data_IF_279021688737
#
_entry.id   IF_279021688737
#
_cell.length_a   1.000
_cell.length_b   1.000
_cell.length_c   1.000
_cell.angle_alpha   90.00
_cell.angle_beta   90.00
_cell.angle_gamma   90.00
#
_symmetry.space_group_name_H-M   'P 1'
#
loop_
_entity.id
_entity.type
_entity.pdbx_description
1 polymer ?
#
# COMPACT_ATOMS: atom_id res chain seq x y z
N UNK A 1 -26.31 99.42 33.87
CA UNK A 1 -25.62 98.62 33.81
C UNK A 1 -25.16 97.30 33.23
N UNK A 2 -25.10 96.41 32.11
CA UNK A 2 -25.52 94.94 32.33
C UNK A 2 -24.50 94.91 31.62
N UNK A 3 -23.10 93.70 31.40
CA UNK A 3 -21.89 93.74 31.05
C UNK A 3 -22.40 92.36 29.28
N UNK A 4 -21.89 92.29 28.77
CA UNK A 4 -21.89 91.09 27.44
C UNK A 4 -20.99 90.86 27.36
N UNK A 5 -21.32 89.06 27.37
CA UNK A 5 -20.14 87.91 27.45
C UNK A 5 -20.40 87.54 26.04
N UNK A 6 -19.39 86.73 25.96
CA UNK A 6 -18.79 86.24 23.87
C UNK A 6 -18.76 84.86 24.02
N UNK A 7 -19.36 84.24 23.45
CA UNK A 7 -18.81 82.73 23.41
C UNK A 7 -17.85 82.48 21.99
N UNK A 8 -16.83 82.29 21.84
CA UNK A 8 -15.97 81.44 20.87
C UNK A 8 -16.52 79.72 20.96
N UNK A 9 -16.93 79.42 19.83
CA UNK A 9 -16.79 78.09 19.41
C UNK A 9 -15.69 77.49 18.88
N UNK A 10 -15.10 76.47 19.18
CA UNK A 10 -13.99 75.63 18.57
C UNK A 10 -14.88 74.56 17.44
N UNK A 11 -14.05 74.30 16.41
CA UNK A 11 -14.93 73.06 15.30
C UNK A 11 -13.68 72.52 15.38
N UNK A 12 -13.55 71.34 15.92
CA UNK A 12 -12.92 70.32 15.87
C UNK A 12 -13.00 69.10 14.65
N UNK A 13 -12.37 68.98 14.06
CA UNK A 13 -12.52 68.26 12.53
C UNK A 13 -11.76 66.97 12.78
N UNK A 14 -13.22 65.84 12.77
CA UNK A 14 -12.69 64.30 13.42
C UNK A 14 -12.08 63.73 11.96
N UNK A 15 -11.31 63.71 11.46
CA UNK A 15 -11.17 62.25 10.38
C UNK A 15 -10.94 60.82 10.84
N UNK A 16 -12.13 60.25 10.48
CA UNK A 16 -12.58 59.04 10.86
C UNK A 16 -11.67 58.51 9.53
N UNK A 17 -10.43 57.80 10.18
CA UNK A 17 -9.40 56.43 9.52
C UNK A 17 -10.51 55.61 9.96
N UNK A 18 -10.95 54.97 8.41
CA UNK A 18 -11.79 53.97 8.62
C UNK A 18 -10.75 53.02 7.98
N UNK A 19 -10.34 52.17 8.74
CA UNK A 19 -9.36 50.89 8.56
C UNK A 19 -10.26 49.60 8.35
N UNK A 20 -11.02 49.77 6.86
CA UNK A 20 -11.29 48.22 6.34
C UNK A 20 -10.49 47.21 6.74
N UNK A 21 -10.53 46.13 7.46
CA UNK A 21 -10.10 45.26 8.11
C UNK A 21 -9.91 43.98 6.53
N UNK A 22 -8.44 44.03 5.67
CA UNK A 22 -8.26 43.20 4.89
C UNK A 22 -8.60 42.15 5.08
N UNK A 23 -9.80 41.50 4.37
CA UNK A 23 -10.34 40.29 4.68
C UNK A 23 -9.42 39.62 3.72
N UNK A 24 -9.01 37.96 4.47
CA UNK A 24 -7.80 37.49 4.35
C UNK A 24 -8.65 36.73 2.95
N UNK A 25 -7.64 36.49 2.39
CA UNK A 25 -7.81 36.03 0.57
C UNK A 25 -7.51 34.74 0.79
N UNK A 26 -8.53 33.50 0.98
CA UNK A 26 -8.56 32.39 1.10
C UNK A 26 -7.31 31.83 0.28
N UNK A 27 -6.28 30.74 0.68
CA UNK A 27 -5.60 30.01 -0.63
C UNK A 27 -5.87 29.61 -1.51
N UNK A 28 -5.50 29.62 -2.57
CA UNK A 28 -6.02 29.14 -3.87
C UNK A 28 -5.61 27.92 -4.38
N UNK A 29 -5.01 26.87 -4.49
CA UNK A 29 -4.13 25.87 -5.55
C UNK A 29 -3.76 26.54 -6.55
N UNK A 30 -2.80 27.07 -7.25
CA UNK A 30 -2.49 27.65 -8.58
C UNK A 30 -2.27 26.44 -9.97
N UNK A 31 -3.44 27.03 -10.91
CA UNK A 31 -3.21 26.22 -12.12
C UNK A 31 -4.60 25.08 -11.70
N UNK A 32 -5.39 25.54 -10.96
CA UNK A 32 -7.05 24.66 -10.74
C UNK A 32 -7.74 25.21 -10.49
N UNK A 33 -8.61 24.41 -10.86
CA UNK A 33 -9.76 24.79 -11.66
C UNK A 33 -10.89 23.94 -11.36
N UNK A 34 -12.14 24.60 -11.43
CA UNK A 34 -13.31 23.03 -10.93
C UNK A 34 -14.63 23.44 -11.74
N UNK A 35 -14.68 22.27 -12.64
CA UNK A 35 -16.01 22.03 -13.74
C UNK A 35 -17.35 21.56 -12.72
N UNK A 36 -18.49 21.96 -12.72
CA UNK A 36 -19.56 21.16 -12.55
C UNK A 36 -19.63 20.39 -14.17
N UNK A 37 -20.20 19.20 -13.90
CA UNK A 37 -20.70 18.55 -15.08
C UNK A 37 -21.82 18.79 -15.42
N UNK A 38 -22.66 18.86 -16.79
CA UNK A 38 -24.38 18.11 -16.85
C UNK A 38 -24.56 17.17 -15.83
N UNK A 39 -25.87 17.00 -15.18
CA UNK A 39 -26.66 15.58 -14.52
C UNK A 39 -26.00 14.45 -15.68
N UNK A 40 -25.42 13.39 -14.77
CA UNK A 40 -24.97 11.95 -15.94
C UNK A 40 -26.28 11.55 -16.20
N UNK A 41 -26.03 10.66 -16.85
CA UNK A 41 -26.88 9.57 -17.15
C UNK A 41 -27.74 8.71 -15.71
N UNK A 42 -26.51 8.29 -14.83
CA UNK A 42 -26.58 7.66 -13.89
C UNK A 42 -28.40 8.27 -12.66
N UNK A 43 -28.02 9.99 -13.37
CA UNK A 43 -29.05 10.97 -12.32
C UNK A 43 -28.23 11.64 -11.00
N UNK A 44 -26.68 11.45 -11.26
CA UNK A 44 -25.67 12.12 -10.64
C UNK A 44 -25.17 13.55 -10.88
N UNK A 45 -25.09 14.42 -10.20
CA UNK A 45 -24.00 15.75 -9.87
C UNK A 45 -22.76 15.58 -9.74
N UNK A 46 -21.49 15.22 -11.13
CA UNK A 46 -20.19 15.19 -10.71
C UNK A 46 -19.81 16.80 -10.80
N UNK A 47 -18.46 16.80 -10.01
CA UNK A 47 -17.83 18.08 -9.84
C UNK A 47 -16.14 17.97 -10.02
N UNK A 48 -15.81 18.09 -10.86
CA UNK A 48 -14.28 17.72 -11.67
C UNK A 48 -13.61 19.10 -10.72
N UNK A 49 -12.63 18.20 -10.28
CA UNK A 49 -11.58 19.11 -9.49
C UNK A 49 -9.69 19.09 -11.00
N UNK A 50 -9.72 20.36 -11.50
CA UNK A 50 -8.81 20.41 -12.52
C UNK A 50 -7.37 20.88 -12.11
N UNK A 51 -6.44 20.20 -12.38
CA UNK A 51 -5.18 20.86 -12.42
C UNK A 51 -4.30 20.37 -13.63
N UNK A 52 -3.95 21.71 -14.25
CA UNK A 52 -2.79 21.68 -15.10
C UNK A 52 -1.49 21.74 -15.79
N UNK A 53 -0.63 21.25 -16.54
CA UNK A 53 0.56 21.65 -15.83
C UNK A 53 1.38 22.81 -16.07
N UNK A 54 2.34 23.19 -15.54
CA UNK A 54 2.98 24.23 -15.40
C UNK A 54 3.14 24.53 -17.10
N UNK A 55 3.71 23.93 -17.72
CA UNK A 55 3.59 24.20 -19.32
C UNK A 55 2.68 24.43 -20.35
N UNK A 56 1.20 24.08 -19.95
CA UNK A 56 -0.11 24.15 -20.62
C UNK A 56 -0.19 25.06 -21.53
N UNK A 57 0.32 26.57 -20.55
CA UNK A 57 -0.32 27.38 -21.44
C UNK A 57 0.77 27.83 -22.37
N UNK A 58 2.35 27.25 -22.35
CA UNK A 58 3.42 27.80 -23.41
C UNK A 58 3.50 26.90 -23.92
N UNK A 59 3.11 25.69 -24.11
CA UNK A 59 3.18 24.15 -24.92
C UNK A 59 1.52 23.66 -25.63
N UNK A 60 0.73 24.83 -26.19
CA UNK A 60 -0.51 25.09 -27.00
C UNK A 60 -0.89 23.49 -27.64
N UNK A 61 0.33 23.00 -28.29
CA UNK A 61 -0.39 21.69 -29.24
C UNK A 61 0.32 20.95 -28.53
N UNK A 62 0.77 20.69 -27.11
CA UNK A 62 1.26 19.36 -26.29
C UNK A 62 -0.19 18.95 -25.93
N UNK A 63 -0.30 17.15 -25.82
CA UNK A 63 -1.20 16.84 -25.23
C UNK A 63 -0.37 16.19 -24.06
N UNK A 64 -1.28 16.22 -23.11
CA UNK A 64 -0.90 15.50 -21.77
C UNK A 64 -1.48 13.92 -20.92
N UNK A 65 -0.82 13.44 -20.48
CA UNK A 65 -1.57 11.61 -19.80
C UNK A 65 -2.59 12.31 -18.90
N UNK A 66 -3.28 11.85 -18.38
CA UNK A 66 -4.30 12.28 -17.09
C UNK A 66 -4.07 11.62 -16.09
N UNK A 67 -3.91 12.24 -15.13
CA UNK A 67 -4.33 11.23 -13.59
C UNK A 67 -5.51 11.25 -13.48
N UNK A 68 -6.79 10.42 -13.52
CA UNK A 68 -7.92 10.97 -12.83
C UNK A 68 -8.05 9.77 -11.13
N UNK A 69 -8.63 11.00 -10.70
CA UNK A 69 -8.53 10.60 -9.21
C UNK A 69 -9.65 10.92 -8.65
N UNK A 70 -10.10 9.60 -8.36
CA UNK A 70 -10.95 9.00 -7.33
C UNK A 70 -11.50 9.92 -5.71
N UNK A 71 -12.67 10.45 -5.44
CA UNK A 71 -12.81 11.05 -4.16
C UNK A 71 -12.19 12.51 -4.05
N UNK A 72 -11.78 13.02 -5.23
CA UNK A 72 -11.12 14.40 -5.33
C UNK A 72 -11.21 15.09 -4.59
N UNK A 73 -12.44 15.34 -3.79
CA UNK A 73 -12.68 16.32 -2.73
C UNK A 73 -11.62 16.23 -1.45
N UNK A 74 -10.90 14.87 -1.06
CA UNK A 74 -10.16 14.33 -0.55
C UNK A 74 -8.63 14.22 -1.00
N UNK A 75 -8.54 13.79 -1.92
CA UNK A 75 -7.10 13.43 -2.67
C UNK A 75 -6.56 13.98 -4.22
N UNK A 76 -7.33 15.30 -4.11
CA UNK A 76 -6.85 15.80 -5.42
C UNK A 76 -5.64 16.73 -5.28
N UNK A 77 -5.26 17.44 -4.02
CA UNK A 77 -4.71 18.10 -3.70
C UNK A 77 -3.02 17.34 -3.69
N UNK A 78 -3.48 16.71 -2.72
CA UNK A 78 -2.40 14.97 -2.49
C UNK A 78 -1.32 14.99 -3.78
N UNK A 79 -2.51 14.75 -4.84
CA UNK A 79 -2.20 14.18 -6.10
C UNK A 79 -1.52 14.87 -7.15
N UNK A 80 -1.74 16.40 -6.88
CA UNK A 80 -0.82 17.31 -7.21
C UNK A 80 0.52 17.54 -6.70
N UNK A 81 0.48 17.52 -5.70
CA UNK A 81 1.65 17.44 -5.21
C UNK A 81 2.59 16.65 -5.10
N UNK A 82 2.67 14.92 -5.48
CA UNK A 82 3.06 14.35 -6.00
C UNK A 82 3.40 14.51 -6.92
N UNK A 83 2.40 14.58 -8.16
CA UNK A 83 2.80 14.53 -9.72
C UNK A 83 4.01 15.48 -9.71
N UNK A 84 3.81 16.58 -9.28
CA UNK A 84 4.44 17.97 -9.18
C UNK A 84 6.00 17.24 -8.72
N UNK A 85 6.31 16.84 -8.09
CA UNK A 85 7.13 16.38 -7.11
C UNK A 85 8.03 15.02 -8.12
N UNK A 86 7.29 14.40 -8.36
CA UNK A 86 7.58 12.94 -9.67
C UNK A 86 8.19 13.67 -11.22
N UNK A 87 7.09 14.84 -11.52
CA UNK A 87 7.98 15.66 -12.69
C UNK A 87 8.99 16.15 -12.18
N UNK A 88 9.25 17.05 -11.31
CA UNK A 88 11.03 17.36 -11.04
C UNK A 88 12.08 16.20 -10.96
N UNK A 89 11.74 14.81 -10.49
CA UNK A 89 12.48 14.19 -10.98
C UNK A 89 12.96 13.16 -12.18
N UNK A 90 11.72 13.49 -12.97
CA UNK A 90 11.97 12.91 -14.14
C UNK A 90 10.93 11.44 -13.95
N UNK A 91 10.38 10.99 -13.36
CA UNK A 91 9.98 9.82 -12.84
C UNK A 91 8.44 10.17 -13.24
N UNK A 92 8.04 11.03 -13.83
CA UNK A 92 6.61 11.31 -14.69
C UNK A 92 6.92 12.36 -15.72
N UNK A 93 5.71 12.26 -16.65
CA UNK A 93 5.66 13.34 -17.42
C UNK A 93 4.46 14.32 -16.76
N UNK A 94 4.71 15.87 -17.55
CA UNK A 94 3.77 16.78 -17.08
C UNK A 94 2.40 16.10 -17.33
N UNK A 95 1.26 16.13 -16.22
CA UNK A 95 0.09 15.58 -16.83
C UNK A 95 -1.01 16.64 -16.16
N UNK A 96 -2.13 16.32 -16.68
CA UNK A 96 -3.58 17.12 -16.14
C UNK A 96 -3.63 16.24 -15.46
N UNK A 97 -4.43 16.71 -13.89
CA UNK A 97 -4.59 15.59 -12.91
C UNK A 97 -6.56 16.17 -12.51
N UNK A 98 -7.27 14.77 -12.47
CA UNK A 98 -8.73 15.39 -12.73
C UNK A 98 -9.02 14.36 -11.28
N UNK A 99 -9.76 15.55 -10.72
CA UNK A 99 -10.27 14.82 -9.36
C UNK A 99 -11.60 14.67 -9.47
N UNK A 100 -12.42 13.61 -9.60
CA UNK A 100 -13.67 13.10 -9.82
C UNK A 100 -14.63 13.50 -8.16
N UNK A 101 -15.20 14.54 -8.21
CA UNK A 101 -15.78 14.18 -6.67
C UNK A 101 -17.82 14.51 -6.88
N UNK A 102 -17.88 14.74 -6.25
CA UNK A 102 -19.62 14.96 -6.46
C UNK A 102 -19.89 16.36 -6.16
N UNK A 103 -20.70 17.02 -7.05
CA UNK A 103 -21.52 18.47 -6.93
C UNK A 103 -22.86 18.44 -6.76
N UNK A 104 -23.44 19.71 -6.46
CA UNK A 104 -24.99 20.08 -5.69
C UNK A 104 -24.79 20.63 -4.19
N UNK A 105 -25.67 20.65 -3.73
CA UNK A 105 -25.57 21.31 -2.43
C UNK A 105 -25.55 20.75 -1.06
N UNK A 106 -23.94 20.98 -0.42
CA UNK A 106 -23.65 19.90 0.29
C UNK A 106 -24.03 18.15 0.10
N UNK A 107 -23.14 17.78 -0.93
CA UNK A 107 -23.47 16.75 -1.15
C UNK A 107 -22.90 15.36 -0.14
N UNK A 108 -23.93 14.50 0.45
CA UNK A 108 -23.38 13.57 1.46
C UNK A 108 -22.16 12.37 0.34
N UNK A 109 -21.28 13.15 0.47
CA UNK A 109 -19.87 11.73 -0.34
C UNK A 109 -19.99 10.47 0.11
N UNK A 110 -20.24 10.19 1.80
CA UNK A 110 -20.08 8.67 2.21
C UNK A 110 -21.08 8.18 1.70
N UNK A 111 -22.38 8.57 1.16
CA UNK A 111 -23.09 7.73 0.97
C UNK A 111 -23.00 7.80 -0.40
N UNK A 112 -22.57 9.00 -1.62
CA UNK A 112 -22.80 9.07 -2.68
C UNK A 112 -21.84 7.97 -3.40
N UNK A 113 -20.31 7.72 -2.50
CA UNK A 113 -19.34 7.18 -3.24
C UNK A 113 -19.94 5.71 -2.71
N UNK A 114 -20.30 5.31 -1.49
CA UNK A 114 -20.36 3.85 -0.82
C UNK A 114 -21.39 3.36 -2.95
N UNK A 115 -22.22 3.80 -2.99
CA UNK A 115 -23.27 3.55 -4.27
C UNK A 115 -22.21 3.57 -4.89
N UNK A 116 -21.27 4.38 -5.59
CA UNK A 116 -20.64 4.03 -7.36
C UNK A 116 -19.44 3.68 -7.27
N UNK A 117 -18.69 3.22 -5.99
CA UNK A 117 -17.51 2.92 -5.83
C UNK A 117 -17.63 1.42 -5.68
N UNK A 118 -18.59 0.79 -5.45
CA UNK A 118 -18.88 -0.96 -4.79
C UNK A 118 -20.04 -1.30 -6.01
N UNK A 119 -18.83 -2.61 -5.96
CA UNK A 119 -19.58 -3.61 -7.49
C UNK A 119 -20.54 -4.78 -7.02
N UNK A 120 -22.05 -4.11 -7.46
CA UNK A 120 -22.74 -5.00 -7.03
C UNK A 120 -23.36 -5.09 -5.51
N UNK A 121 -24.57 -5.61 -4.90
CA UNK A 121 -24.91 -5.24 -3.47
C UNK A 121 -24.52 -5.81 -2.60
N UNK A 122 -23.54 -5.75 -1.32
CA UNK A 122 -23.32 -7.02 -0.29
C UNK A 122 -24.71 -6.67 0.72
N UNK A 123 -24.80 -7.43 1.03
CA UNK A 123 -26.15 -7.94 1.69
C UNK A 123 -25.75 -7.54 3.51
N UNK A 124 -24.54 -7.68 3.67
CA UNK A 124 -24.19 -7.69 4.94
C UNK A 124 -23.66 -5.82 4.92
N UNK A 125 -23.60 -5.16 4.71
CA UNK A 125 -22.97 -3.84 4.28
C UNK A 125 -24.74 -2.95 4.25
N UNK A 126 -25.44 -3.84 3.30
CA UNK A 126 -26.51 -2.94 2.84
C UNK A 126 -28.06 -3.55 2.31
N UNK A 127 -28.62 -4.27 3.51
CA UNK A 127 -29.60 -5.18 2.99
C UNK A 127 -30.96 -4.45 2.44
N UNK A 128 -31.00 -2.65 2.17
CA UNK A 128 -32.14 -2.48 1.12
C UNK A 128 -31.56 -2.46 0.27
N UNK A 129 -30.23 -2.78 -0.75
CA UNK A 129 -29.95 -2.90 -2.12
C UNK A 129 -29.92 -1.60 -2.63
N UNK A 130 -29.63 -0.47 -2.58
CA UNK A 130 -29.85 0.82 -2.46
C UNK A 130 -28.44 2.06 -2.52
N UNK A 131 -27.92 1.75 -0.96
CA UNK A 131 -26.70 2.50 -0.75
C UNK A 131 -25.57 2.09 -1.23
N UNK A 132 -25.28 0.82 -2.09
CA UNK A 132 -23.75 0.20 -2.62
C UNK A 132 -24.13 -0.42 -3.79
N UNK A 133 -23.62 -0.87 -4.80
CA UNK A 133 -22.80 -1.65 -5.81
C UNK A 133 -23.90 -1.26 -6.91
N UNK A 134 -23.26 0.47 -7.32
CA UNK A 134 -23.67 0.78 -8.89
C UNK A 134 -22.20 1.22 -9.75
N UNK A 135 -21.20 0.54 -9.20
CA UNK A 135 -19.97 0.28 -9.80
C UNK A 135 -19.94 0.50 -11.30
N UNK A 136 -20.62 -0.40 -11.80
CA UNK A 136 -21.38 -0.65 -13.27
C UNK A 136 -21.59 1.03 -14.04
N UNK A 137 -22.18 1.33 -13.29
CA UNK A 137 -23.06 2.69 -13.36
C UNK A 137 -22.16 4.04 -13.45
N UNK A 138 -21.33 4.38 -12.91
CA UNK A 138 -20.37 5.16 -12.68
C UNK A 138 -19.26 4.73 -13.54
N UNK A 139 -18.89 3.24 -13.86
CA UNK A 139 -17.80 3.40 -14.68
C UNK A 139 -18.00 4.16 -16.24
N UNK A 140 -19.67 3.63 -16.86
CA UNK A 140 -20.34 3.76 -18.26
C UNK A 140 -20.09 5.61 -17.78
N UNK A 141 -20.28 6.31 -16.55
CA UNK A 141 -20.42 7.53 -16.43
C UNK A 141 -18.97 8.07 -17.17
N UNK A 142 -18.23 7.53 -16.28
CA UNK A 142 -16.91 8.15 -16.54
C UNK A 142 -16.27 7.19 -17.83
N UNK A 143 -16.63 6.78 -18.40
CA UNK A 143 -16.55 6.44 -20.01
C UNK A 143 -17.02 6.74 -20.87
N UNK A 144 -18.24 7.30 -20.85
CA UNK A 144 -19.23 8.16 -21.72
C UNK A 144 -19.21 9.38 -21.72
N UNK A 145 -19.24 10.22 -20.15
CA UNK A 145 -19.22 11.50 -20.05
C UNK A 145 -17.87 12.17 -19.95
N UNK A 146 -17.08 11.84 -18.66
CA UNK A 146 -16.31 12.29 -17.85
C UNK A 146 -15.37 12.26 -18.74
N UNK A 147 -14.72 10.92 -18.86
CA UNK A 147 -13.44 11.28 -20.20
C UNK A 147 -13.57 12.01 -21.61
N UNK A 148 -14.86 11.79 -22.21
CA UNK A 148 -14.46 12.84 -23.57
C UNK A 148 -14.59 14.35 -22.99
N UNK A 149 -15.34 14.48 -21.85
CA UNK A 149 -15.52 15.83 -21.60
C UNK A 149 -14.17 16.51 -21.52
N UNK A 150 -13.60 15.74 -20.64
CA UNK A 150 -12.02 15.74 -20.00
C UNK A 150 -10.78 16.23 -21.55
N UNK A 151 -11.27 15.47 -22.16
CA UNK A 151 -10.76 14.99 -23.68
C UNK A 151 -10.51 16.24 -24.46
N UNK A 152 -11.73 16.62 -24.83
CA UNK A 152 -12.19 18.08 -25.74
C UNK A 152 -11.95 18.98 -25.02
N UNK A 153 -12.27 19.30 -23.74
CA UNK A 153 -11.63 20.57 -23.18
C UNK A 153 -10.74 21.15 -22.97
N UNK A 154 -9.53 19.89 -22.18
CA UNK A 154 -8.34 19.91 -22.15
C UNK A 154 -7.40 19.45 -23.48
N UNK A 155 -6.26 19.47 -23.24
CA UNK A 155 -4.98 18.66 -24.41
C UNK A 155 -4.73 17.43 -23.68
N UNK A 156 -5.77 16.66 -23.09
CA UNK A 156 -5.62 15.21 -22.60
C UNK A 156 -5.18 14.43 -23.81
N UNK A 157 -3.85 13.21 -23.59
CA UNK A 157 -4.30 12.49 -24.40
C UNK A 157 -5.04 11.20 -24.26
N UNK A 158 -5.62 10.76 -25.26
CA UNK A 158 -6.38 9.76 -25.00
C UNK A 158 -5.80 8.19 -25.02
N UNK A 159 -4.65 8.28 -25.42
CA UNK A 159 -3.40 7.04 -25.12
C UNK A 159 -3.13 6.81 -23.90
N UNK A 160 -2.94 7.34 -22.89
CA UNK A 160 -2.73 7.56 -21.62
C UNK A 160 -2.85 7.54 -20.24
N UNK A 161 -3.72 6.66 -19.59
CA UNK A 161 -4.99 7.48 -18.68
C UNK A 161 -4.59 6.39 -17.90
N UNK A 162 -4.46 7.38 -16.50
CA UNK A 162 -4.75 6.80 -15.01
C UNK A 162 -5.47 6.67 -13.91
N UNK A 163 -6.06 5.78 -13.16
CA UNK A 163 -7.23 5.88 -12.08
C UNK A 163 -6.34 5.36 -11.28
N UNK A 164 -6.59 6.68 -9.86
CA UNK A 164 -6.51 6.29 -8.81
C UNK A 164 -7.47 6.40 -7.23
N UNK A 165 -7.69 5.84 -6.63
CA UNK A 165 -7.93 5.47 -5.27
C UNK A 165 -7.55 5.00 -4.37
N UNK A 166 -8.08 5.21 -3.08
CA UNK A 166 -8.12 4.88 -1.71
C UNK A 166 -9.22 3.97 -1.45
N UNK A 167 -8.90 3.00 -0.26
CA UNK A 167 -10.40 2.34 0.14
C UNK A 167 -10.79 1.78 -0.82
N UNK A 168 -13.10 2.63 -0.68
CA UNK A 168 -13.64 1.98 -1.85
C UNK A 168 -13.48 2.25 -3.29
N UNK A 169 -12.38 3.45 -2.86
CA UNK A 169 -11.64 3.93 -4.17
C UNK A 169 -11.07 3.11 -5.15
N UNK A 170 -9.85 2.67 -3.91
CA UNK A 170 -8.97 1.70 -4.96
C UNK A 170 -9.27 0.39 -5.21
N UNK A 171 -10.81 0.09 -4.39
CA UNK A 171 -11.86 -1.20 -5.01
C UNK A 171 -12.26 -0.92 -5.65
N UNK A 172 -12.83 0.61 -6.39
CA UNK A 172 -13.41 0.75 -7.99
C UNK A 172 -12.18 0.82 -8.81
N UNK A 173 -11.10 1.02 -8.53
CA UNK A 173 -9.90 1.03 -9.71
C UNK A 173 -9.54 -0.32 -10.11
N UNK A 174 -9.43 -1.11 -8.79
CA UNK A 174 -9.16 -2.31 -9.36
C UNK A 174 -10.19 -3.21 -10.00
N UNK A 175 -11.46 -3.21 -9.93
CA UNK A 175 -12.81 -3.29 -10.51
C UNK A 175 -12.62 -2.78 -11.76
N UNK A 176 -12.73 -1.80 -12.24
CA UNK A 176 -12.54 -0.91 -13.43
C UNK A 176 -10.96 -1.47 -14.41
N UNK A 177 -9.96 -1.63 -13.65
CA UNK A 177 -8.73 -2.53 -14.37
C UNK A 177 -9.44 -4.01 -14.87
N UNK A 178 -10.14 -5.03 -14.07
CA UNK A 178 -10.75 -5.68 -14.52
C UNK A 178 -11.98 -6.11 -15.12
N UNK A 179 -13.19 -5.54 -15.39
CA UNK A 179 -14.01 -5.34 -16.08
C UNK A 179 -13.46 -4.50 -17.76
N UNK A 180 -12.76 -3.54 -17.54
CA UNK A 180 -12.59 -2.72 -18.76
C UNK A 180 -11.17 -2.40 -18.82
N UNK A 181 -10.46 -3.38 -18.93
CA UNK A 181 -8.92 -3.17 -19.45
C UNK A 181 -8.36 -2.74 -20.40
N UNK A 182 -8.19 -1.44 -20.40
CA UNK A 182 -7.81 -0.70 -22.02
C UNK A 182 -8.73 0.61 -21.84
N UNK A 183 -9.76 0.82 -20.67
CA UNK A 183 -10.03 2.24 -20.45
C UNK A 183 -9.15 3.69 -20.56
N UNK A 184 -8.78 2.73 -18.92
CA UNK A 184 -7.20 3.36 -17.98
C UNK A 184 -5.95 2.24 -18.90
N UNK A 185 -4.87 2.92 -18.95
CA UNK A 185 -3.57 2.10 -19.05
C UNK A 185 -2.99 2.43 -17.61
N UNK A 186 -3.15 2.37 -16.71
CA UNK A 186 -2.55 2.00 -15.29
C UNK A 186 -3.61 2.52 -14.42
N UNK A 187 -3.48 1.77 -13.03
CA UNK A 187 -4.09 1.53 -11.64
C UNK A 187 -3.24 2.11 -10.52
N UNK A 188 -3.53 2.83 -9.49
CA UNK A 188 -3.19 3.12 -8.40
C UNK A 188 -4.40 2.62 -7.41
N UNK A 189 -4.37 1.58 -6.90
CA UNK A 189 -5.37 1.07 -6.31
C UNK A 189 -4.57 1.53 -4.21
N UNK A 190 -5.06 2.19 -3.59
CA UNK A 190 -4.38 2.40 -1.85
C UNK A 190 -5.50 1.91 -1.24
N UNK A 191 -4.54 0.88 -0.35
CA UNK A 191 -5.85 0.21 0.53
C UNK A 191 -6.77 -0.10 -0.22
N UNK A 192 -7.11 -1.05 -0.96
CA UNK A 192 -8.40 -1.18 -1.89
C UNK A 192 -9.31 -2.27 -1.17
N UNK A 193 -10.47 -1.68 -0.78
CA UNK A 193 -11.47 -2.76 0.25
C UNK A 193 -12.03 -4.28 -0.81
N UNK A 194 -11.08 -4.68 -1.41
CA UNK A 194 -10.78 -5.93 -1.92
C UNK A 194 -11.45 -7.09 -1.67
N UNK A 195 -12.16 -7.22 0.04
CA UNK A 195 -12.53 -7.55 1.21
C UNK A 195 -14.01 -7.70 0.57
N UNK A 196 -14.58 -6.78 -0.44
CA UNK A 196 -16.07 -6.70 -0.57
C UNK A 196 -16.83 -7.91 -1.24
N UNK A 197 -18.03 -7.87 -0.86
CA UNK A 197 -18.98 -8.91 -1.69
C UNK A 197 -18.10 -10.51 -1.39
N UNK A 198 -17.15 -10.27 -0.52
CA UNK A 198 -16.08 -12.14 -0.83
C UNK A 198 -15.68 -11.94 -1.19
N UNK A 199 -14.87 -10.81 -1.88
CA UNK A 199 -13.17 -10.89 -2.47
C UNK A 199 -14.35 -10.93 -3.96
N UNK A 200 -15.44 -10.07 -4.04
CA UNK A 200 -16.01 -10.11 -5.61
C UNK A 200 -14.87 -9.91 -7.13
N UNK A 201 -13.99 -8.88 -6.82
CA UNK A 201 -13.27 -8.72 -7.81
C UNK A 201 -12.14 -9.43 -8.57
N UNK A 202 -11.36 -10.34 -7.00
CA UNK A 202 -11.23 -11.44 -7.33
C UNK A 202 -11.58 -12.49 -8.17
N UNK A 203 -12.80 -13.07 -7.68
CA UNK A 203 -13.64 -14.38 -8.10
C UNK A 203 -14.17 -13.53 -9.88
N UNK A 204 -14.39 -12.12 -9.85
CA UNK A 204 -14.82 -12.13 -11.29
C UNK A 204 -13.34 -11.97 -12.01
N UNK A 205 -12.00 -11.56 -11.77
CA UNK A 205 -11.07 -11.79 -12.28
C UNK A 205 -10.88 -13.10 -12.66
N UNK A 206 -10.86 -13.71 -11.92
CA UNK A 206 -10.69 -15.38 -12.37
C UNK A 206 -11.39 -16.35 -13.01
N UNK A 207 -13.13 -15.72 -13.25
CA UNK A 207 -13.61 -16.48 -14.61
C UNK A 207 -13.36 -15.29 -15.51
N UNK A 208 -12.65 -14.59 -15.89
CA UNK A 208 -12.44 -13.54 -17.45
C UNK A 208 -11.17 -14.48 -17.42
N UNK A 209 -10.57 -14.41 -16.58
CA UNK A 209 -8.90 -15.50 -16.95
C UNK A 209 -9.26 -16.42 -17.93
N UNK A 210 -10.37 -17.18 -17.69
CA UNK A 210 -10.59 -18.60 -18.74
C UNK A 210 -10.26 -17.77 -20.08
N UNK A 211 -11.17 -16.75 -20.41
CA UNK A 211 -11.02 -16.88 -21.85
C UNK A 211 -10.65 -15.01 -21.84
N UNK A 212 -9.57 -14.79 -21.26
CA UNK A 212 -9.06 -13.45 -21.36
C UNK A 212 -7.74 -13.66 -20.99
N UNK A 213 -7.26 -13.39 -23.06
CA UNK A 213 -5.54 -13.17 -23.58
C UNK A 213 -5.01 -11.89 -22.91
N UNK A 214 -5.37 -10.83 -23.31
CA UNK A 214 -5.06 -9.70 -22.37
C UNK A 214 -5.31 -8.69 -21.84
N UNK A 215 -4.94 -8.14 -20.94
CA UNK A 215 -5.02 -7.03 -19.82
C UNK A 215 -3.99 -6.10 -20.34
N UNK A 216 -4.14 -4.95 -21.00
CA UNK A 216 -3.17 -3.78 -21.31
C UNK A 216 -3.05 -2.87 -20.20
N UNK A 217 -2.71 -3.33 -18.72
CA UNK A 217 -3.08 -2.54 -17.44
C UNK A 217 -1.24 -2.61 -16.78
N UNK A 218 -1.19 -1.56 -16.09
CA UNK A 218 -0.44 -1.88 -15.01
C UNK A 218 -1.04 -1.39 -13.64
N UNK A 219 -1.09 -1.90 -13.20
CA UNK A 219 -1.91 -2.25 -11.63
C UNK A 219 -1.12 -1.99 -10.39
N UNK A 220 -0.92 -0.74 -9.92
CA UNK A 220 0.01 -0.92 -8.57
C UNK A 220 -1.89 -1.08 -7.45
N UNK A 221 -1.20 -1.51 -6.68
CA UNK A 221 -1.68 -2.39 -5.03
C UNK A 221 -0.40 -1.66 -4.08
N UNK A 222 -1.82 -1.37 -2.68
CA UNK A 222 -0.89 -1.22 -1.70
C UNK A 222 -1.60 -1.51 -0.71
N UNK A 223 -1.14 -1.99 0.48
CA UNK A 223 -1.77 -1.79 1.62
C UNK A 223 -0.34 -1.27 2.81
N UNK A 224 -1.12 -0.92 3.99
CA UNK A 224 -0.68 -0.30 5.02
C UNK A 224 -0.27 -1.32 6.22
N UNK A 225 0.82 -1.47 6.95
CA UNK A 225 1.15 -2.69 7.90
C UNK A 225 0.18 -2.86 8.96
N UNK A 226 -0.19 -1.58 9.08
CA UNK A 226 -1.54 -1.39 10.56
C UNK A 226 -2.93 -1.33 9.85
N UNK A 227 -3.18 -2.12 9.12
CA UNK A 227 -4.71 -2.06 8.69
C UNK A 227 -5.13 -3.26 9.14
N UNK A 228 -6.43 -3.12 8.79
CA UNK A 228 -7.06 -4.62 8.72
C UNK A 228 -7.19 -6.28 8.14
N UNK A 229 -7.06 -7.08 9.00
CA UNK A 229 -6.57 -8.43 8.30
C UNK A 229 -7.26 -8.39 6.40
N UNK A 230 -9.01 -8.19 6.74
CA UNK A 230 -9.58 -7.88 5.77
C UNK A 230 -8.96 -7.32 4.51
N UNK A 231 -8.01 -5.83 4.67
CA UNK A 231 -7.41 -5.09 3.64
C UNK A 231 -6.41 -6.33 3.15
N UNK A 232 -5.34 -6.06 4.31
CA UNK A 232 -4.17 -6.90 3.80
C UNK A 232 -4.55 -8.42 2.89
N UNK A 233 -5.30 -8.80 3.50
CA UNK A 233 -5.62 -10.57 3.49
C UNK A 233 -6.05 -10.10 1.63
N UNK A 234 -7.13 -9.66 1.76
CA UNK A 234 -7.74 -9.75 0.17
C UNK A 234 -6.63 -8.82 -0.99
N UNK A 235 -5.80 -7.46 -0.86
CA UNK A 235 -4.77 -7.34 -1.53
C UNK A 235 -3.87 -8.06 -1.82
N UNK A 236 -3.19 -9.08 -0.99
CA UNK A 236 -2.35 -10.18 -1.09
C UNK A 236 -2.78 -11.15 -1.71
N UNK A 237 -4.13 -11.45 -1.62
CA UNK A 237 -4.82 -12.03 -2.26
C UNK A 237 -4.84 -11.94 -3.52
N UNK A 238 -5.21 -10.89 -3.84
CA UNK A 238 -5.44 -10.51 -5.26
C UNK A 238 -3.81 -10.78 -6.24
N UNK A 239 -3.18 -9.70 -5.59
CA UNK A 239 -1.50 -9.66 -5.98
C UNK A 239 -1.09 -11.40 -6.35
N UNK A 240 -1.63 -12.35 -5.39
CA UNK A 240 -0.89 -13.84 -5.52
C UNK A 240 -1.79 -14.19 -7.01
N UNK A 241 -2.99 -14.05 -6.84
CA UNK A 241 -4.18 -13.88 -7.72
C UNK A 241 -3.13 -13.80 -9.51
N UNK A 242 -3.30 -12.76 -9.79
CA UNK A 242 -2.63 -12.15 -10.71
C UNK A 242 -1.23 -12.23 -11.47
N UNK A 243 -0.05 -11.95 -10.38
CA UNK A 243 1.64 -12.43 -10.74
C UNK A 243 1.67 -13.40 -10.99
N UNK A 244 0.97 -14.44 -11.28
CA UNK A 244 0.96 -15.96 -12.45
C UNK A 244 0.30 -15.54 -13.86
N UNK A 245 -0.33 -14.74 -14.05
CA UNK A 245 -1.28 -14.17 -15.10
C UNK A 245 0.16 -13.94 -16.14
N UNK A 246 -0.38 -14.72 -17.46
CA UNK A 246 0.19 -14.52 -18.47
C UNK A 246 -0.24 -13.57 -19.62
N UNK A 247 -1.35 -12.83 -19.02
CA UNK A 247 -2.13 -11.86 -20.10
C UNK A 247 -0.50 -10.54 -20.84
N UNK A 248 -1.24 -10.86 -21.86
CA UNK A 248 -0.48 -9.75 -22.63
C UNK A 248 -0.30 -8.18 -22.24
N UNK A 249 0.46 -7.44 -22.34
CA UNK A 249 0.64 -6.15 -21.88
C UNK A 249 0.36 -5.61 -20.32
N UNK A 250 0.71 -6.79 -19.60
CA UNK A 250 -0.20 -6.50 -18.17
C UNK A 250 1.30 -6.09 -17.07
N UNK A 251 1.33 -5.77 -16.17
CA UNK A 251 2.32 -5.45 -15.22
C UNK A 251 1.51 -4.89 -13.64
N UNK A 252 2.33 -6.18 -13.06
CA UNK A 252 1.47 -5.94 -11.76
C UNK A 252 2.70 -5.65 -10.32
N UNK A 253 2.62 -4.97 -9.46
CA UNK A 253 3.29 -4.87 -8.17
C UNK A 253 2.35 -4.67 -6.85
N UNK A 254 2.70 -4.72 -6.24
CA UNK A 254 2.68 -4.81 -4.59
C UNK A 254 3.40 -4.35 -3.99
N UNK A 255 2.88 -3.21 -2.90
CA UNK A 255 3.84 -2.67 -1.66
C UNK A 255 2.96 -2.64 -0.36
N UNK A 256 3.71 -3.06 0.69
CA UNK A 256 3.29 -2.86 1.64
C UNK A 256 3.90 -1.42 2.32
N UNK A 257 3.51 -0.33 3.36
CA UNK A 257 3.53 0.57 3.85
C UNK A 257 4.14 0.45 5.38
N UNK A 258 4.82 0.03 5.44
CA UNK A 258 5.40 -0.20 6.76
C UNK A 258 5.19 0.78 7.85
N UNK A 259 4.46 0.51 8.96
CA UNK A 259 4.36 1.43 10.00
C UNK A 259 3.05 2.70 10.25
N UNK A 260 2.20 2.44 8.34
CA UNK A 260 1.20 3.31 8.30
C UNK A 260 0.10 2.51 8.59
N UNK A 261 -0.99 3.07 8.21
CA UNK A 261 -2.03 3.03 8.64
C UNK A 261 -3.08 3.53 7.14
N UNK A 262 -4.67 2.72 7.44
CA UNK A 262 -5.50 3.28 6.32
C UNK A 262 -5.17 4.89 5.62
N UNK A 263 -5.38 5.35 6.12
CA UNK A 263 -5.28 6.58 6.10
C UNK A 263 -3.49 7.37 5.34
N UNK A 264 -2.67 7.16 6.07
CA UNK A 264 -1.65 7.78 6.40
C UNK A 264 -0.55 6.65 5.14
N UNK A 265 -1.14 5.87 4.83
CA UNK A 265 -0.35 5.15 3.56
C UNK A 265 -0.33 5.86 2.08
N UNK A 266 -1.45 6.59 2.21
CA UNK A 266 -2.11 7.42 0.65
C UNK A 266 -0.60 8.06 0.28
N UNK A 267 0.03 9.33 1.27
CA UNK A 267 1.91 9.88 -0.21
C UNK A 267 2.31 8.92 -0.42
N UNK A 268 2.54 7.74 0.42
CA UNK A 268 3.70 6.96 0.07
C UNK A 268 3.15 6.19 -1.34
N UNK A 269 1.76 5.93 -1.18
CA UNK A 269 1.33 4.62 -2.31
C UNK A 269 1.01 5.84 -3.29
N UNK A 270 0.24 7.19 -3.39
CA UNK A 270 0.83 8.21 -4.58
C UNK A 270 1.75 7.93 -5.35
N UNK A 271 3.10 8.00 -4.66
CA UNK A 271 4.19 8.94 -4.99
C UNK A 271 4.95 7.14 -5.31
N UNK A 272 4.86 6.39 -5.17
CA UNK A 272 5.21 4.70 -5.47
C UNK A 272 4.39 4.40 -6.53
N UNK A 273 3.10 4.63 -6.45
CA UNK A 273 2.59 3.80 -7.79
C UNK A 273 2.26 4.79 -8.89
N UNK A 274 2.10 6.15 -8.88
CA UNK A 274 1.99 7.02 -10.23
C UNK A 274 3.61 7.03 -10.87
N UNK A 275 4.88 6.54 -10.09
CA UNK A 275 6.18 6.47 -10.77
C UNK A 275 6.02 4.91 -11.55
N UNK A 276 5.48 3.85 -10.98
CA UNK A 276 4.97 2.82 -11.39
C UNK A 276 3.74 2.85 -12.76
N UNK A 277 3.19 3.60 -12.80
CA UNK A 277 2.16 3.80 -13.42
C UNK A 277 2.94 4.67 -14.83
N UNK A 278 3.89 5.43 -14.44
CA UNK A 278 4.43 6.25 -16.12
C UNK A 278 5.90 5.93 -16.06
N UNK A 279 6.42 4.53 -15.38
CA UNK A 279 7.81 3.80 -15.94
C UNK A 279 7.70 3.93 -17.66
N UNK A 280 6.67 3.62 -18.14
CA UNK A 280 7.01 3.53 -20.06
C UNK A 280 6.95 4.92 -20.31
N UNK A 281 6.64 6.21 -19.75
CA UNK A 281 6.65 7.49 -20.34
C UNK A 281 8.01 8.01 -19.64
N UNK A 282 8.51 7.65 -18.74
CA UNK A 282 9.65 8.78 -17.81
C UNK A 282 10.42 8.82 -18.99
N UNK A 283 11.00 9.37 -19.13
CA UNK A 283 12.62 10.04 -19.84
C UNK A 283 13.62 9.39 -18.79
N UNK A 284 13.64 9.31 -17.58
CA UNK A 284 14.44 8.69 -16.86
C UNK A 284 14.00 6.89 -16.00
N UNK A 285 14.03 6.12 -17.15
CA UNK A 285 13.12 4.68 -16.42
C UNK A 285 13.88 4.60 -15.24
N UNK A 286 12.60 4.54 -14.19
CA UNK A 286 13.06 4.12 -12.73
C UNK A 286 13.66 2.87 -13.24
N UNK A 287 14.52 2.02 -12.51
CA UNK A 287 14.73 0.47 -12.38
C UNK A 287 14.29 0.07 -11.51
N UNK A 288 12.61 0.41 -11.89
CA UNK A 288 11.57 -0.64 -11.13
C UNK A 288 12.41 -2.45 -11.00
N UNK A 289 13.24 -2.41 -10.76
CA UNK A 289 13.17 -4.08 -10.05
C UNK A 289 12.16 -3.71 -8.80
N UNK A 290 11.66 -4.70 -8.95
CA UNK A 290 10.63 -5.15 -7.95
C UNK A 290 11.70 -5.19 -6.88
N UNK A 291 11.99 -4.55 -6.47
CA UNK A 291 12.72 -4.97 -4.61
C UNK A 291 12.03 -5.49 -4.20
N UNK A 292 11.25 -6.49 -4.32
CA UNK A 292 11.14 -8.06 -2.92
C UNK A 292 12.42 -7.62 -2.56
N UNK A 293 12.57 -6.68 -1.04
CA UNK A 293 13.57 -6.67 -0.39
C UNK A 293 13.91 -8.12 -0.01
N UNK A 294 15.09 -8.23 -1.19
CA UNK A 294 15.75 -9.52 -0.30
C UNK A 294 15.83 -9.48 0.95
N UNK A 295 15.23 -10.50 2.06
CA UNK A 295 15.59 -10.52 3.43
C UNK A 295 16.17 -11.67 3.63
N UNK A 296 17.23 -12.07 4.19
CA UNK A 296 18.06 -13.26 4.98
C UNK A 296 17.10 -13.69 5.73
N UNK A 297 15.89 -14.87 5.36
CA UNK A 297 15.33 -15.02 6.29
C UNK A 297 15.63 -16.15 7.05
N UNK A 298 16.20 -16.78 6.99
CA UNK A 298 17.35 -17.73 7.54
C UNK A 298 18.62 -18.20 7.53
N UNK A 299 19.47 -18.31 8.78
CA UNK A 299 20.75 -19.66 8.13
C UNK A 299 20.32 -21.05 8.87
N UNK A 300 20.80 -21.73 8.02
CA UNK A 300 21.12 -23.09 8.71
C UNK A 300 22.85 -23.50 8.42
N UNK A 301 23.22 -24.46 9.28
CA UNK A 301 24.48 -24.53 8.96
C UNK A 301 24.44 -25.83 9.77
N UNK A 302 25.26 -26.98 9.04
CA UNK A 302 25.59 -28.34 9.22
C UNK A 302 27.19 -28.73 9.91
N UNK A 303 27.45 -29.28 11.04
CA UNK A 303 28.85 -29.54 11.41
C UNK A 303 28.88 -30.40 12.81
N UNK A 304 30.18 -30.92 12.85
CA UNK A 304 30.26 -31.95 14.07
C UNK A 304 30.11 -30.73 14.91
N UNK A 305 29.42 -31.27 16.41
CA UNK A 305 29.60 -30.77 17.23
C UNK A 305 29.81 -31.66 18.25
N UNK A 306 31.44 -31.09 19.14
CA UNK A 306 31.90 -31.64 20.01
C UNK A 306 32.33 -30.86 21.64
N UNK A 307 33.01 -31.34 22.11
CA UNK A 307 33.19 -31.20 23.88
C UNK A 307 33.97 -29.78 23.82
N UNK A 308 33.40 -29.43 25.01
CA UNK A 308 33.95 -27.45 25.54
C UNK A 308 33.85 -27.09 24.56
N UNK A 309 34.39 -26.18 23.68
CA UNK A 309 34.87 -24.78 23.07
C UNK A 309 34.74 -25.57 21.76
N UNK A 310 34.28 -26.80 21.45
CA UNK A 310 34.02 -27.34 19.95
C UNK A 310 32.96 -27.52 19.93
N UNK A 311 31.93 -26.04 19.84
CA UNK A 311 30.43 -26.12 19.44
C UNK A 311 30.16 -25.36 18.19
N UNK A 312 29.06 -25.85 17.90
CA UNK A 312 28.56 -24.65 16.61
C UNK A 312 27.73 -23.25 16.90
N UNK A 313 28.31 -22.46 16.15
CA UNK A 313 27.63 -21.03 16.43
C UNK A 313 27.35 -20.77 14.66
N UNK A 314 26.30 -20.09 15.75
CA UNK A 314 25.35 -19.22 14.26
C UNK A 314 25.42 -17.78 15.01
N UNK A 315 26.27 -16.42 14.61
CA UNK A 315 26.05 -15.44 15.14
C UNK A 315 25.00 -14.54 14.06
N UNK A 316 24.05 -13.98 14.88
CA UNK A 316 22.96 -13.18 13.81
C UNK A 316 22.40 -11.65 14.34
N UNK A 317 22.53 -10.93 13.80
CA UNK A 317 21.77 -9.12 14.58
C UNK A 317 20.29 -8.84 13.63
N UNK A 318 19.79 -8.76 15.08
CA UNK A 318 18.25 -8.66 14.53
C UNK A 318 18.58 -6.81 14.35
N UNK A 319 18.16 -6.14 13.47
CA UNK A 319 18.05 -5.07 12.97
C UNK A 319 16.56 -4.75 12.79
N UNK A 320 16.90 -3.27 12.42
CA UNK A 320 15.95 -2.23 12.57
C UNK A 320 15.41 -1.45 13.61
N UNK A 321 14.42 -0.86 14.68
CA UNK A 321 14.23 0.21 15.73
C UNK A 321 13.33 -1.30 16.47
N UNK A 322 12.13 -1.90 16.37
CA UNK A 322 11.57 -2.86 17.23
C UNK A 322 12.13 -4.35 17.25
N UNK A 323 11.82 -5.23 18.26
CA UNK A 323 11.62 -5.94 18.64
C UNK A 323 11.39 -7.18 17.74
N UNK A 324 12.01 -8.52 17.60
CA UNK A 324 11.72 -9.30 16.33
C UNK A 324 11.90 -10.77 16.75
N UNK A 325 10.62 -11.30 16.32
CA UNK A 325 10.32 -12.95 16.70
C UNK A 325 11.68 -13.71 15.92
N UNK A 326 12.05 -14.89 16.61
CA UNK A 326 12.72 -15.86 15.90
C UNK A 326 13.04 -16.75 16.39
N UNK A 327 12.72 -17.81 15.39
CA UNK A 327 13.04 -19.30 16.15
C UNK A 327 14.23 -19.85 15.62
N UNK A 328 14.72 -20.49 16.83
CA UNK A 328 16.21 -20.68 16.59
C UNK A 328 16.48 -22.60 17.31
N UNK A 329 16.64 -23.27 16.53
CA UNK A 329 17.15 -24.79 16.78
C UNK A 329 18.21 -25.27 16.36
N UNK A 330 18.52 -26.36 17.18
CA UNK A 330 19.61 -27.23 17.21
C UNK A 330 19.05 -29.03 16.46
N UNK A 331 18.97 -28.99 15.20
CA UNK A 331 18.64 -30.60 14.69
C UNK A 331 19.67 -31.55 14.67
N UNK A 332 19.42 -32.71 15.47
CA UNK A 332 19.87 -33.55 15.95
C UNK A 332 19.17 -35.61 15.40
N UNK A 333 19.05 -35.64 15.97
CA UNK A 333 17.33 -37.06 15.85
C UNK A 333 17.04 -36.72 14.55
N UNK A 334 16.73 -35.44 14.28
CA UNK A 334 16.00 -35.25 12.68
C UNK A 334 16.52 -35.27 12.10
N UNK A 335 17.63 -34.99 11.61
CA UNK A 335 18.82 -35.48 10.70
C UNK A 335 18.88 -37.14 10.14
N UNK A 336 18.63 -38.00 10.57
CA UNK A 336 18.76 -39.56 10.46
C UNK A 336 17.57 -39.79 9.49
N UNK A 337 16.70 -39.10 9.38
CA UNK A 337 15.86 -39.02 8.20
C UNK A 337 15.90 -38.61 6.83
N UNK A 338 17.03 -37.92 7.18
CA UNK A 338 17.71 -36.80 6.00
C UNK A 338 19.00 -38.02 5.56
N UNK A 339 18.99 -38.99 5.90
CA UNK A 339 20.43 -40.00 6.18
C UNK A 339 21.60 -39.52 6.35
N UNK A 340 21.53 -38.75 7.30
CA UNK A 340 22.88 -38.17 8.06
C UNK A 340 23.37 -39.20 8.97
N UNK A 341 24.51 -39.44 8.66
CA UNK A 341 25.33 -40.25 9.92
C UNK A 341 25.49 -39.84 10.95
N UNK A 342 25.83 -40.83 12.33
CA UNK A 342 26.90 -39.87 13.16
C UNK A 342 25.89 -38.83 14.27
N UNK A 343 24.81 -38.87 14.09
CA UNK A 343 23.73 -37.83 14.61
C UNK A 343 23.96 -37.23 15.98
N UNK A 344 24.22 -36.03 16.41
CA UNK A 344 23.89 -35.89 17.87
C UNK A 344 22.52 -36.25 18.50
N UNK A 345 22.77 -36.95 19.19
CA UNK A 345 21.65 -37.87 20.14
C UNK A 345 20.27 -36.83 20.65
N UNK A 346 21.05 -35.74 21.46
CA UNK A 346 20.28 -34.44 22.23
C UNK A 346 20.89 -33.47 22.37
N UNK A 347 20.58 -32.58 21.22
CA UNK A 347 21.29 -31.29 20.78
C UNK A 347 20.55 -30.34 21.76
N UNK A 348 21.35 -29.36 22.36
CA UNK A 348 20.66 -28.13 22.95
C UNK A 348 21.17 -26.85 22.23
N UNK A 349 20.47 -25.79 22.17
CA UNK A 349 20.33 -24.60 22.18
C UNK A 349 20.78 -23.53 23.23
N UNK A 350 21.46 -22.50 22.89
CA UNK A 350 21.28 -21.39 23.74
C UNK A 350 21.67 -20.05 22.84
N UNK A 351 20.61 -19.00 23.30
CA UNK A 351 20.89 -17.83 22.62
C UNK A 351 21.61 -16.51 23.44
N UNK A 352 22.56 -15.88 23.56
CA UNK A 352 23.29 -15.11 24.04
C UNK A 352 23.32 -13.75 23.18
N UNK A 353 22.97 -12.80 24.11
CA UNK A 353 23.85 -11.63 23.68
C UNK A 353 25.12 -11.45 24.77
N UNK A 354 26.40 -11.06 24.11
CA UNK A 354 27.53 -10.56 25.00
C UNK A 354 27.31 -12.83 25.35
N UNK A 355 27.78 -11.79 27.09
CA UNK A 355 28.20 -13.59 27.72
C UNK A 355 26.83 -13.57 28.38
N UNK A 356 25.44 -13.15 27.99
CA UNK A 356 24.43 -13.47 28.97
C UNK A 356 23.46 -14.14 28.14
N UNK A 357 23.20 -15.32 28.65
CA UNK A 357 22.01 -16.36 27.84
C UNK A 357 21.05 -15.37 28.45
N UNK A 358 20.02 -15.47 27.58
CA UNK A 358 18.68 -14.55 26.58
C UNK A 358 17.52 -15.83 26.52
N UNK A 359 18.05 -16.94 26.10
CA UNK A 359 16.80 -18.03 25.87
C UNK A 359 17.71 -19.42 25.89
N UNK A 360 17.08 -20.42 26.36
CA UNK A 360 18.04 -21.70 26.03
C UNK A 360 16.59 -23.05 26.21
N UNK A 361 17.10 -24.19 25.29
CA UNK A 361 15.87 -25.33 25.24
C UNK A 361 17.06 -26.67 24.64
N UNK A 362 16.61 -27.51 25.30
CA UNK A 362 17.18 -28.68 24.79
C UNK A 362 15.96 -30.07 24.11
N UNK A 363 15.04 -29.34 24.53
CA UNK A 363 13.71 -30.44 23.38
C UNK A 363 12.80 -29.93 22.87
N UNK A 364 12.47 -30.52 21.95
CA UNK A 364 11.62 -29.91 20.67
C UNK A 364 9.79 -30.26 21.26
N UNK A 365 9.10 -28.96 21.46
CA UNK A 365 7.89 -28.86 22.31
C UNK A 365 6.87 -28.84 21.01
N UNK A 366 5.67 -29.58 21.14
CA UNK A 366 5.35 -30.06 19.95
C UNK A 366 3.99 -28.86 20.51
N UNK A 367 4.05 -27.35 21.06
CA UNK A 367 3.24 -26.33 21.10
C UNK A 367 2.48 -25.99 19.60
N UNK A 368 0.98 -26.13 19.49
CA UNK A 368 0.43 -25.16 18.05
C UNK A 368 1.77 -23.68 17.97
N UNK A 369 1.84 -23.52 18.50
CA UNK A 369 2.79 -22.21 18.12
C UNK A 369 4.02 -22.64 17.10
N UNK A 370 4.66 -23.23 18.03
CA UNK A 370 6.21 -23.95 17.54
C UNK A 370 5.52 -24.20 16.10
N UNK A 371 4.70 -25.95 16.04
CA UNK A 371 4.24 -25.75 14.45
C UNK A 371 3.99 -24.52 13.35
N UNK A 372 3.33 -23.78 13.94
CA UNK A 372 2.96 -22.49 13.60
C UNK A 372 4.26 -21.83 12.85
N UNK A 373 5.01 -21.68 13.65
CA UNK A 373 6.80 -20.96 13.61
C UNK A 373 7.52 -21.26 12.16
N UNK A 374 7.26 -23.26 12.51
CA UNK A 374 8.09 -24.17 10.89
C UNK A 374 7.24 -23.67 10.16
N UNK A 375 5.73 -23.85 9.92
CA UNK A 375 5.28 -23.70 8.69
C UNK A 375 4.95 -22.58 8.19
N UNK A 376 5.29 -21.17 8.68
CA UNK A 376 5.72 -19.70 8.48
C UNK A 376 7.11 -19.90 8.15
N UNK A 377 7.90 -20.20 8.52
CA UNK A 377 9.70 -20.09 8.10
C UNK A 377 9.87 -20.97 7.08
N UNK A 378 9.04 -22.11 6.66
CA UNK A 378 9.10 -23.15 5.68
C UNK A 378 10.91 -24.43 6.17
N UNK A 379 10.92 -24.24 7.49
CA UNK A 379 11.52 -25.51 8.18
C UNK A 379 10.79 -26.55 7.96
N UNK A 380 12.06 -27.71 7.96
CA UNK A 380 11.06 -28.70 8.42
C UNK A 380 11.31 -29.46 9.38
N UNK A 381 9.99 -30.42 9.76
CA UNK A 381 9.29 -30.60 10.76
C UNK A 381 10.29 -31.68 11.71
N UNK A 382 10.64 -31.38 13.02
CA UNK A 382 10.94 -32.32 14.27
C UNK A 382 9.91 -33.46 14.37
N UNK A 383 10.66 -34.46 14.57
CA UNK A 383 9.22 -35.90 15.28
C UNK A 383 8.84 -35.25 16.48
N UNK A 384 7.66 -36.05 17.17
CA UNK A 384 6.86 -35.23 18.22
C UNK A 384 8.03 -35.91 19.01
N UNK A 385 7.86 -35.34 19.94
CA UNK A 385 8.70 -36.20 21.36
C UNK A 385 10.17 -36.24 20.61
N UNK A 386 10.76 -35.82 19.61
CA UNK A 386 12.15 -35.76 19.33
C UNK A 386 13.33 -35.21 20.69
N UNK A 387 14.94 -35.44 20.70
CA UNK A 387 15.48 -34.60 21.47
C UNK A 387 16.34 -33.49 20.38
N UNK A 388 15.90 -33.51 19.61
CA UNK A 388 15.90 -31.83 18.44
C UNK A 388 15.38 -31.17 19.34
N UNK A 389 16.50 -29.55 19.35
CA UNK A 389 15.97 -28.24 20.17
C UNK A 389 15.43 -27.24 19.44
N UNK A 390 14.35 -26.41 20.03
CA UNK A 390 13.85 -25.22 19.59
C UNK A 390 13.46 -24.46 20.04
N UNK A 391 13.48 -23.53 19.84
CA UNK A 391 12.76 -22.17 20.94
C UNK A 391 12.23 -21.39 19.85
N UNK A 392 10.97 -20.72 20.20
CA UNK A 392 10.81 -18.72 19.71
C UNK A 392 10.87 -17.79 20.99
N UNK A 393 11.58 -17.02 20.50
CA UNK A 393 12.24 -15.45 21.36
C UNK A 393 12.28 -14.64 20.55
N UNK A 394 11.83 -13.39 21.53
CA UNK A 394 11.69 -12.38 20.89
C UNK A 394 12.88 -11.40 21.38
N UNK A 395 13.55 -10.84 20.44
CA UNK A 395 14.93 -10.15 20.29
C UNK A 395 14.52 -8.54 20.11
N UNK A 396 15.04 -7.94 20.80
CA UNK A 396 15.47 -6.50 20.58
C UNK A 396 16.40 -6.23 19.66
N UNK A 397 16.08 -4.96 18.79
CA UNK A 397 17.39 -4.96 17.89
C UNK A 397 18.90 -4.94 18.89
N UNK A 398 19.93 -6.11 18.40
CA UNK A 398 20.99 -6.29 18.25
C UNK A 398 21.73 -7.36 17.79
N UNK A 399 22.98 -7.57 18.84
CA UNK A 399 23.97 -8.81 18.15
C UNK A 399 24.08 -10.18 18.97
N UNK A 400 23.94 -10.90 18.11
CA UNK A 400 23.33 -12.64 19.51
C UNK A 400 23.94 -13.43 18.62
N UNK A 401 24.23 -14.18 19.21
CA UNK A 401 24.94 -15.76 19.08
C UNK A 401 24.13 -17.12 19.38
N UNK A 402 23.30 -17.75 18.80
CA UNK A 402 23.26 -18.95 18.95
C UNK A 402 23.77 -20.47 18.79
N UNK A 403 24.07 -21.05 20.16
CA UNK A 403 25.12 -21.61 20.07
C UNK A 403 24.12 -23.51 20.34
N UNK A 404 24.86 -24.24 19.27
CA UNK A 404 24.10 -25.47 19.26
C UNK A 404 25.70 -26.08 20.43
N UNK A 405 24.90 -26.85 21.27
CA UNK A 405 25.79 -28.00 21.95
C UNK A 405 25.25 -29.33 22.49
N UNK A 406 26.01 -30.50 23.10
CA UNK A 406 25.28 -31.54 23.50
C UNK A 406 25.21 -31.58 24.21
N UNK A 407 23.91 -32.12 25.28
CA UNK A 407 23.42 -32.17 26.33
C UNK A 407 24.71 -33.23 26.86
N UNK A 408 25.13 -32.93 28.22
CA UNK A 408 25.86 -33.41 29.08
C UNK A 408 26.95 -34.29 28.26
N UNK A 409 27.81 -32.87 27.28
CA UNK A 409 28.55 -32.98 26.80
C UNK A 409 28.50 -34.43 25.52
N UNK A 410 27.63 -34.72 25.19
CA UNK A 410 27.56 -35.75 23.71
C UNK A 410 28.22 -35.05 22.29
N UNK A 411 28.45 -35.62 21.93
CA UNK A 411 29.19 -35.39 20.24
C UNK A 411 28.55 -36.65 19.18
N UNK A 412 28.43 -35.32 18.15
CA UNK A 412 27.77 -35.59 16.97
C UNK A 412 27.70 -34.38 15.77
N UNK A 413 26.80 -35.29 14.45
CA UNK A 413 26.69 -34.30 13.45
C UNK A 413 24.86 -33.15 13.91
N UNK A 414 25.08 -32.36 14.07
CA UNK A 414 23.81 -31.47 14.20
C UNK A 414 23.54 -30.65 13.03
N UNK A 415 22.76 -29.56 12.91
CA UNK A 415 22.03 -28.50 12.75
C UNK A 415 22.27 -27.64 13.44
N UNK A 416 22.62 -26.12 13.35
CA UNK A 416 22.26 -24.69 14.26
C UNK A 416 22.13 -24.27 12.76
N UNK A 417 20.13 -23.53 13.34
CA UNK A 417 19.73 -22.69 12.27
C UNK A 417 19.11 -21.47 12.82
N UNK A 418 18.59 -20.65 12.62
CA UNK A 418 17.77 -19.17 12.75
C UNK A 418 17.21 -18.23 11.74
N UNK A 419 15.80 -18.58 12.11
CA UNK A 419 15.05 -18.05 10.95
C UNK A 419 14.07 -16.23 11.46
N UNK A 420 13.95 -15.60 11.16
CA UNK A 420 13.30 -14.59 10.92
C UNK A 420 12.04 -15.31 11.01
N UNK A 421 10.25 -14.82 11.96
CA UNK A 421 9.51 -15.31 12.25
C UNK A 421 8.44 -13.35 11.00
N UNK A 422 7.75 -14.17 10.32
CA UNK A 422 6.89 -13.03 9.59
C UNK A 422 6.07 -12.46 10.90
#
# INVERSE_FOLDING_TARGET
MHPHRRLICWLILLVSLCTTPLLAVPYTLADTDQRALPRSANGRDYLLYIALPSNYASEPTRRYPVVYVLDGYWDFSLICTVTGLLRVDAAAPEVIVVGIGYGGTNPDVNTLRAIDLTPGVDPWFDSSGTRCGRADDFLNVIANEIIPFVEREYRADPSYRVLTGTSFAGLFSAYAAVERPGLFQAHVACSPSLWWRSNFVLTREAALSLTRMSMPVRLFLSYASEESSSIIDSTRAFFRQLRPRTYANFAVAVREAEGERHSTTKPETYTRGLRFAFAPLASQPANVAVTERSTLVNISSRGFIGTGDNVMIAGFVIDGLVPKRVLVRAGGPALTGLNVPGVLADPQVRVYSGQTVVAENDNWSDTGEMELAVRQTGAYAFTHGSRDAALIVTLTPGAYTAIGSGVGGTTGNALVEVYELP
#
